data_IF_790711773158
#
_entry.id   IF_790711773158
#
_cell.length_a   1.000
_cell.length_b   1.000
_cell.length_c   1.000
_cell.angle_alpha   90.00
_cell.angle_beta   90.00
_cell.angle_gamma   90.00
#
_symmetry.space_group_name_H-M   'P 1'
#
loop_
_entity.id
_entity.type
_entity.pdbx_description
1 polymer ?
#
# COMPACT_ATOMS: atom_id res chain seq x y z
N UNK A 1 -28.41 0.27 4.30
CA UNK A 1 -26.79 0.65 4.39
C UNK A 1 -26.73 1.49 3.54
N UNK A 2 -26.49 2.93 3.79
CA UNK A 2 -26.29 3.87 3.29
C UNK A 2 -24.40 3.84 2.31
N UNK A 3 -23.94 4.21 1.36
CA UNK A 3 -23.21 4.21 0.69
C UNK A 3 -22.67 5.44 0.91
N UNK A 4 -21.04 5.24 2.09
CA UNK A 4 -20.75 6.48 2.57
C UNK A 4 -19.73 6.74 1.56
N UNK A 5 -19.43 8.36 0.98
CA UNK A 5 -18.80 8.66 0.31
C UNK A 5 -17.17 8.83 0.16
N UNK A 6 -16.30 8.06 -0.35
CA UNK A 6 -15.54 7.53 0.25
C UNK A 6 -14.30 8.45 -0.51
N UNK A 7 -14.10 9.86 -0.13
CA UNK A 7 -13.87 10.74 -1.04
C UNK A 7 -14.13 12.32 0.03
N UNK A 8 -13.26 12.76 0.67
CA UNK A 8 -13.22 13.77 1.48
C UNK A 8 -12.63 15.08 0.45
N UNK A 9 -12.87 16.43 0.43
CA UNK A 9 -12.24 17.69 0.09
C UNK A 9 -11.63 18.06 0.80
N UNK A 10 -9.94 18.51 0.46
CA UNK A 10 -8.56 18.90 0.99
C UNK A 10 -8.54 20.41 0.33
N UNK A 11 -8.55 21.55 0.80
CA UNK A 11 -7.87 22.87 0.09
C UNK A 11 -7.48 23.91 1.02
N UNK A 12 -6.56 24.68 0.27
CA UNK A 12 -5.87 25.68 1.34
C UNK A 12 -5.31 26.48 -0.16
N UNK A 13 -5.78 28.34 0.53
CA UNK A 13 -4.88 29.16 -0.37
C UNK A 13 -3.05 28.81 -0.38
N UNK A 14 -2.89 29.34 -1.69
CA UNK A 14 -1.34 29.30 -1.95
C UNK A 14 -0.59 30.40 -2.40
N UNK A 15 0.46 30.96 -2.04
CA UNK A 15 0.66 31.95 -3.18
C UNK A 15 0.91 32.76 -4.50
N UNK A 16 0.92 33.50 -4.73
CA UNK A 16 0.65 33.80 -6.37
C UNK A 16 2.05 33.08 -7.27
N UNK A 17 2.93 33.02 -6.65
CA UNK A 17 3.92 32.35 -7.00
C UNK A 17 4.45 30.92 -7.00
N UNK A 18 3.89 30.56 -6.01
CA UNK A 18 3.50 28.89 -5.93
C UNK A 18 2.68 27.89 -7.01
N UNK A 19 1.33 28.98 -7.45
CA UNK A 19 0.42 28.84 -8.55
C UNK A 19 0.95 28.77 -9.75
N UNK A 20 1.50 30.12 -10.08
CA UNK A 20 2.68 29.88 -11.34
C UNK A 20 3.44 28.76 -11.63
N UNK A 21 4.31 28.57 -10.76
CA UNK A 21 5.18 27.23 -10.70
C UNK A 21 4.38 25.82 -10.87
N UNK A 22 3.55 25.59 -9.98
CA UNK A 22 2.39 24.48 -10.71
C UNK A 22 1.96 24.11 -11.81
N UNK A 23 1.03 25.57 -12.34
CA UNK A 23 0.90 25.98 -13.87
C UNK A 23 1.54 25.33 -14.91
N UNK A 24 3.21 26.16 -14.46
CA UNK A 24 4.28 25.48 -15.04
C UNK A 24 4.23 24.57 -15.72
N UNK A 25 4.41 23.71 -15.30
CA UNK A 25 4.28 22.17 -15.00
C UNK A 25 3.01 21.74 -15.51
N UNK A 26 1.96 22.07 -15.45
CA UNK A 26 0.60 21.66 -15.74
C UNK A 26 0.99 21.86 -17.45
N UNK A 27 1.60 23.34 -17.62
CA UNK A 27 1.61 23.65 -19.24
C UNK A 27 2.62 22.78 -20.02
N UNK A 28 3.58 22.37 -18.84
CA UNK A 28 4.31 21.15 -19.74
C UNK A 28 4.19 19.81 -20.02
N UNK A 29 2.88 19.51 -19.44
CA UNK A 29 1.78 18.58 -20.02
C UNK A 29 2.10 17.38 -18.94
N UNK A 30 3.45 17.51 -17.64
CA UNK A 30 4.06 16.81 -16.80
C UNK A 30 2.52 16.06 -15.83
N UNK A 31 1.16 17.05 -15.50
CA UNK A 31 0.53 16.78 -14.89
C UNK A 31 -0.59 17.31 -15.64
N UNK A 32 -2.04 16.74 -15.20
CA UNK A 32 -3.02 16.89 -16.12
C UNK A 32 -4.18 18.22 -16.00
N UNK A 33 -3.52 18.04 -14.60
CA UNK A 33 -4.26 19.50 -14.26
C UNK A 33 -3.93 20.25 -12.39
N UNK A 34 -4.80 20.98 -11.81
CA UNK A 34 -4.39 21.37 -10.60
C UNK A 34 -4.49 20.31 -9.66
N UNK A 35 -5.43 19.56 -10.00
CA UNK A 35 -5.96 18.74 -8.60
C UNK A 35 -5.00 17.61 -8.92
N UNK A 36 -4.84 17.27 -10.06
CA UNK A 36 -4.09 15.98 -10.06
C UNK A 36 -2.50 16.07 -9.69
N UNK A 37 -2.21 17.60 -10.11
CA UNK A 37 -0.55 18.14 -9.08
C UNK A 37 -0.73 17.61 -7.44
N UNK A 38 -1.85 18.37 -7.29
CA UNK A 38 -2.31 18.28 -5.54
C UNK A 38 -2.24 16.89 -5.24
N UNK A 39 -3.18 16.39 -5.51
CA UNK A 39 -2.99 14.73 -5.41
C UNK A 39 -1.69 14.00 -5.03
N UNK A 40 -1.04 14.18 -5.97
CA UNK A 40 0.41 13.29 -6.38
C UNK A 40 0.96 14.01 -5.06
N UNK A 41 0.77 15.26 -5.15
CA UNK A 41 1.93 15.47 -4.23
C UNK A 41 1.51 15.54 -2.74
N UNK A 42 -0.08 15.37 -2.39
CA UNK A 42 0.09 14.89 -1.01
C UNK A 42 0.68 13.74 -0.59
N UNK A 43 0.04 12.61 -2.16
CA UNK A 43 0.19 11.43 -1.64
C UNK A 43 1.86 11.09 -1.01
N UNK A 44 2.37 11.82 -2.13
CA UNK A 44 3.97 11.63 -1.85
C UNK A 44 4.58 12.49 -0.45
N UNK A 45 3.98 13.07 0.05
CA UNK A 45 4.45 13.96 1.03
C UNK A 45 3.89 13.00 2.38
N UNK A 46 2.52 11.86 2.25
CA UNK A 46 2.36 11.01 2.81
C UNK A 46 3.11 9.97 2.95
N UNK A 47 3.82 9.32 1.57
CA UNK A 47 4.70 8.46 1.26
C UNK A 47 5.92 8.61 2.18
N UNK A 48 6.60 10.01 1.83
CA UNK A 48 7.96 10.27 2.43
C UNK A 48 7.59 10.06 3.98
N UNK A 49 6.09 10.76 4.73
CA UNK A 49 6.34 10.65 6.19
C UNK A 49 5.91 9.18 6.74
N UNK A 50 5.81 8.32 6.23
CA UNK A 50 5.78 6.89 6.68
C UNK A 50 4.11 6.41 6.79
N UNK A 51 3.06 7.85 6.34
CA UNK A 51 1.71 7.71 6.56
C UNK A 51 0.77 6.94 5.30
N UNK A 52 1.58 6.55 4.37
CA UNK A 52 0.98 5.93 3.14
C UNK A 52 0.54 4.53 3.89
N UNK A 53 -0.37 4.57 4.18
CA UNK A 53 -0.59 2.79 4.38
C UNK A 53 -0.98 2.44 2.94
N UNK A 54 -0.09 1.12 2.91
CA UNK A 54 -0.24 -0.07 1.91
C UNK A 54 -1.21 -0.02 1.00
N UNK A 55 -1.87 0.66 0.18
CA UNK A 55 -2.77 0.38 -0.34
C UNK A 55 -2.82 -0.14 -1.79
N UNK A 56 -1.89 -1.27 -1.89
CA UNK A 56 -2.24 -2.42 -2.74
C UNK A 56 -2.60 -3.56 -2.75
N UNK A 57 -3.85 -3.20 -2.55
CA UNK A 57 -5.01 -4.51 -1.77
C UNK A 57 -5.45 -5.03 -3.22
N UNK A 58 -4.06 -5.94 -3.65
CA UNK A 58 -4.67 -7.34 -4.32
C UNK A 58 -5.22 -8.07 -4.16
N UNK A 59 -6.93 -7.82 -4.16
CA UNK A 59 -7.73 -9.22 -3.95
C UNK A 59 -6.42 -10.62 -4.65
N UNK A 60 -6.33 -11.07 -3.49
CA UNK A 60 -5.48 -12.37 -3.51
C UNK A 60 -6.04 -13.32 -3.12
N UNK A 61 -6.38 -14.49 -3.94
CA UNK A 61 -6.70 -15.65 -3.15
C UNK A 61 -5.90 -16.72 -2.40
N UNK A 62 -6.34 -17.42 -0.84
CA UNK A 62 -5.17 -17.69 0.01
C UNK A 62 -4.54 -18.48 -1.37
N UNK A 63 -4.48 -19.30 -1.75
CA UNK A 63 -3.73 -20.21 -2.44
C UNK A 63 -2.46 -18.99 -2.93
N UNK A 64 -2.62 -18.30 -3.72
CA UNK A 64 -1.79 -17.38 -4.73
C UNK A 64 -1.13 -16.65 -3.21
N UNK A 65 -1.16 -15.92 -1.87
CA UNK A 65 -0.79 -15.54 -0.70
C UNK A 65 -0.03 -16.86 -0.49
N UNK A 66 -0.43 -17.40 -0.45
CA UNK A 66 0.45 -19.58 0.39
C UNK A 66 1.62 -19.58 -0.25
N UNK A 67 1.48 -19.78 -1.96
CA UNK A 67 2.40 -19.94 -2.66
C UNK A 67 3.87 -18.20 -2.52
N UNK A 68 3.63 -17.26 -2.34
CA UNK A 68 4.27 -16.21 -2.21
C UNK A 68 4.84 -15.72 -0.60
N UNK A 69 3.89 -16.74 0.08
CA UNK A 69 4.61 -17.18 1.62
C UNK A 69 5.57 -18.02 1.38
N UNK A 70 5.72 -19.16 0.69
CA UNK A 70 6.61 -20.05 0.67
C UNK A 70 7.56 -19.50 -0.24
N UNK A 71 7.54 -18.92 -1.23
CA UNK A 71 8.52 -18.25 -2.00
C UNK A 71 9.23 -16.96 -1.21
N UNK A 72 8.78 -16.31 -0.19
CA UNK A 72 9.00 -15.39 0.59
C UNK A 72 10.01 -16.45 2.07
N UNK A 73 10.02 -17.54 2.72
CA UNK A 73 10.21 -18.04 3.46
C UNK A 73 11.66 -18.63 3.12
N UNK A 74 11.68 -19.29 1.89
CA UNK A 74 12.48 -19.92 1.12
C UNK A 74 14.00 -18.93 0.96
N UNK A 75 13.33 -17.72 0.92
CA UNK A 75 14.45 -16.40 0.60
C UNK A 75 15.07 -15.64 2.11
N UNK A 76 14.44 -15.93 2.75
CA UNK A 76 14.66 -15.39 4.56
C UNK A 76 14.48 -16.68 5.35
N UNK A 77 15.65 -16.71 5.62
CA UNK A 77 15.85 -17.74 6.88
C UNK A 77 16.06 -16.60 8.06
N UNK A 78 14.99 -17.52 9.36
CA UNK A 78 15.34 -17.00 10.61
C UNK A 78 13.98 -16.75 10.85
N UNK A 79 13.54 -15.49 11.96
CA UNK A 79 12.23 -15.26 12.45
C UNK A 79 11.42 -14.60 11.72
N UNK A 80 10.74 -14.80 10.75
CA UNK A 80 9.65 -14.55 10.08
C UNK A 80 8.28 -13.49 10.87
N UNK A 81 8.00 -12.45 10.86
CA UNK A 81 6.27 -12.05 10.83
C UNK A 81 5.62 -11.91 9.92
N UNK A 82 4.43 -12.35 10.26
CA UNK A 82 3.36 -12.39 9.20
C UNK A 82 3.38 -11.13 8.32
N UNK A 83 3.19 -9.90 9.01
CA UNK A 83 3.51 -8.23 8.84
C UNK A 83 4.44 -8.24 8.28
N UNK A 84 5.50 -8.71 8.22
CA UNK A 84 6.77 -8.57 7.35
C UNK A 84 6.42 -9.05 5.53
N UNK A 85 5.78 -10.61 5.59
CA UNK A 85 5.40 -10.89 4.27
C UNK A 85 4.32 -10.17 3.78
N UNK A 86 3.04 -9.22 4.54
CA UNK A 86 1.96 -9.08 3.67
C UNK A 86 2.74 -7.58 3.38
N UNK A 87 3.37 -6.60 4.26
CA UNK A 87 4.14 -5.31 3.49
C UNK A 87 5.16 -5.61 2.38
N UNK A 88 5.72 -6.93 2.56
CA UNK A 88 7.03 -7.25 1.50
C UNK A 88 5.83 -7.51 -0.02
N UNK A 89 4.60 -7.64 -0.31
CA UNK A 89 3.95 -8.59 -1.06
C UNK A 89 2.67 -7.61 -1.49
N UNK A 90 2.76 -6.35 -0.67
CA UNK A 90 1.22 -5.60 -0.23
C UNK A 90 0.10 -6.48 -0.39
N UNK A 91 0.04 -7.48 0.76
CA UNK A 91 -1.12 -8.00 0.99
C UNK A 91 -1.99 -7.72 2.13
N UNK A 92 -3.09 -7.98 2.06
CA UNK A 92 -4.11 -8.04 3.01
C UNK A 92 -3.72 -8.92 4.67
N UNK A 93 -3.56 -8.55 5.33
CA UNK A 93 -3.01 -8.95 6.63
C UNK A 93 -4.04 -10.92 6.66
N UNK A 94 -5.11 -10.22 6.77
CA UNK A 94 -6.38 -11.57 6.89
C UNK A 94 -5.95 -12.73 6.19
N UNK A 95 -5.81 -12.84 5.15
CA UNK A 95 -5.41 -13.60 3.63
C UNK A 95 -3.87 -14.30 3.85
N UNK A 96 -2.75 -13.65 4.53
CA UNK A 96 -2.00 -14.01 5.16
C UNK A 96 -2.14 -14.57 6.00
N UNK A 97 -2.81 -14.67 7.35
CA UNK A 97 -2.93 -15.21 8.31
C UNK A 97 -3.38 -16.54 8.27
N UNK A 98 -4.82 -16.90 7.34
CA UNK A 98 -5.40 -17.85 6.70
C UNK A 98 -4.32 -18.62 6.26
N UNK A 99 -3.66 -18.03 5.28
CA UNK A 99 -2.52 -19.22 4.15
C UNK A 99 -1.61 -19.71 5.21
N UNK A 100 -1.30 -19.06 6.40
CA UNK A 100 -0.10 -19.37 7.67
C UNK A 100 -0.59 -20.02 8.23
N UNK A 101 -2.07 -20.37 8.51
CA UNK A 101 -2.48 -21.47 9.50
C UNK A 101 -2.81 -22.63 8.87
N UNK A 102 -2.84 -22.25 7.52
CA UNK A 102 -2.82 -23.65 6.71
C UNK A 102 -1.26 -24.59 6.51
N UNK A 103 -0.46 -24.03 6.29
CA UNK A 103 1.14 -23.98 6.06
C UNK A 103 1.44 -24.61 7.36
N UNK A 104 0.58 -23.97 8.95
CA UNK A 104 1.22 -24.71 9.80
C UNK A 104 0.24 -25.86 9.93
N UNK A 105 -0.97 -26.13 9.47
CA UNK A 105 -1.73 -27.44 9.85
C UNK A 105 -0.81 -28.67 8.54
N UNK A 106 -0.01 -28.15 7.92
CA UNK A 106 0.63 -29.19 6.41
C UNK A 106 2.20 -29.01 6.85
N UNK A 107 2.78 -28.78 8.44
CA UNK A 107 4.26 -28.73 9.06
C UNK A 107 4.77 -28.28 8.48
N UNK A 108 4.40 -26.69 7.68
CA UNK A 108 5.43 -26.38 6.94
C UNK A 108 6.04 -24.89 7.27
N UNK A 109 5.02 -24.42 8.07
CA UNK A 109 5.54 -23.31 9.52
C UNK A 109 5.64 -24.06 10.71
N UNK A 110 5.90 -23.33 11.50
CA UNK A 110 5.93 -22.94 13.08
C UNK A 110 5.85 -21.77 13.39
N UNK A 111 5.54 -21.77 14.63
CA UNK A 111 5.39 -20.57 15.66
C UNK A 111 6.92 -20.75 16.68
N UNK A 112 7.64 -19.84 16.40
CA UNK A 112 8.76 -19.43 17.50
C UNK A 112 8.01 -19.39 18.70
N UNK A 113 8.80 -20.14 19.72
CA UNK A 113 8.41 -20.37 21.26
C UNK A 113 9.65 -18.76 21.84
#
# INVERSE_FOLDING_TARGET
MTAQELSYQVSSKVSKSTYIKIKRLIDAGMFLNFSDFTRKAIEDKLENLGETEIISIKETSAQEAKKMIEEYLNQHQGLVYPSDIANHYGLELEPVFEAIKQLKAEGKVKEAE
#
